data_IF_480117772811
#
_entry.id   IF_480117772811
#
_cell.length_a   1.000
_cell.length_b   1.000
_cell.length_c   1.000
_cell.angle_alpha   90.00
_cell.angle_beta   90.00
_cell.angle_gamma   90.00
#
_symmetry.space_group_name_H-M   'P 1'
#
loop_
_entity.id
_entity.type
_entity.pdbx_description
1 polymer ?
#
# COMPACT_ATOMS: atom_id res chain seq x y z
N UNK A 1 -29.29 28.48 -14.58
CA UNK A 1 -29.23 27.70 -13.18
C UNK A 1 -28.16 26.12 -14.12
N UNK A 2 -28.47 25.96 -16.07
CA UNK A 2 -27.68 24.69 -16.36
C UNK A 2 -25.95 25.04 -16.67
N UNK A 3 -25.94 26.53 -16.81
CA UNK A 3 -24.15 26.58 -16.64
C UNK A 3 -23.41 26.20 -15.03
N UNK A 4 -24.06 26.57 -14.00
CA UNK A 4 -23.71 25.96 -12.56
C UNK A 4 -23.87 24.68 -12.24
N UNK A 5 -24.59 23.68 -13.09
CA UNK A 5 -24.35 22.22 -13.34
C UNK A 5 -23.06 22.35 -14.32
N UNK A 6 -22.86 22.54 -15.18
CA UNK A 6 -22.22 22.62 -16.39
C UNK A 6 -20.62 22.10 -15.87
N UNK A 7 -20.51 23.55 -15.06
CA UNK A 7 -19.24 23.94 -14.10
C UNK A 7 -18.77 23.28 -13.23
N UNK A 8 -19.65 22.46 -12.02
CA UNK A 8 -19.54 21.72 -11.19
C UNK A 8 -19.47 19.85 -12.01
N UNK A 9 -20.02 20.20 -13.05
CA UNK A 9 -19.73 18.49 -13.46
C UNK A 9 -18.40 18.28 -14.49
N UNK A 10 -17.83 19.40 -14.90
CA UNK A 10 -16.50 19.93 -15.46
C UNK A 10 -15.20 19.76 -14.03
N UNK A 11 -15.28 20.27 -12.90
CA UNK A 11 -14.85 20.17 -11.69
C UNK A 11 -14.69 18.59 -11.16
N UNK A 12 -15.61 18.21 -11.47
CA UNK A 12 -15.91 16.58 -10.66
C UNK A 12 -15.10 15.51 -11.66
N UNK A 13 -15.12 15.64 -13.38
CA UNK A 13 -14.11 14.67 -14.22
C UNK A 13 -12.77 15.07 -13.93
N UNK A 14 -12.56 16.36 -13.44
CA UNK A 14 -11.12 16.67 -13.06
C UNK A 14 -9.99 15.68 -12.47
N UNK A 15 -11.08 15.65 -10.94
CA UNK A 15 -10.60 14.59 -9.88
C UNK A 15 -10.38 13.38 -9.81
N UNK A 16 -11.13 12.67 -11.01
CA UNK A 16 -10.69 11.16 -11.38
C UNK A 16 -9.30 10.88 -12.41
N UNK A 17 -9.00 11.74 -12.79
CA UNK A 17 -8.03 11.51 -13.92
C UNK A 17 -6.60 11.66 -13.73
N UNK A 18 -6.23 11.48 -11.82
CA UNK A 18 -4.97 10.73 -11.32
C UNK A 18 -4.63 9.45 -11.17
N UNK A 19 -5.54 8.92 -12.25
CA UNK A 19 -4.97 7.03 -11.43
C UNK A 19 -3.69 7.09 -13.21
N UNK A 20 -3.08 6.93 -13.19
CA UNK A 20 -1.57 6.11 -13.76
C UNK A 20 -1.41 5.33 -13.62
N UNK A 21 -1.98 4.33 -14.40
CA UNK A 21 -1.08 2.45 -14.05
C UNK A 21 0.48 2.38 -14.55
N UNK A 22 0.98 2.12 -13.16
CA UNK A 22 2.30 1.89 -13.30
C UNK A 22 2.95 0.35 -13.63
N UNK A 23 3.80 0.41 -14.49
CA UNK A 23 3.78 -1.14 -14.52
C UNK A 23 4.58 -1.74 -13.68
N UNK A 24 4.26 -3.25 -12.83
CA UNK A 24 4.60 -4.09 -11.73
C UNK A 24 5.92 -4.27 -11.25
N UNK A 25 6.79 -3.95 -12.71
CA UNK A 25 8.19 -4.03 -12.48
C UNK A 25 8.59 -2.29 -12.43
N UNK A 26 8.11 -1.39 -12.71
CA UNK A 26 8.69 0.05 -12.35
C UNK A 26 8.54 0.26 -11.24
N UNK A 27 7.57 -0.28 -10.22
CA UNK A 27 7.35 -0.40 -8.99
C UNK A 27 9.01 -0.68 -7.95
N UNK A 28 9.79 -1.13 -8.42
CA UNK A 28 11.20 -1.38 -7.47
C UNK A 28 12.10 -0.01 -8.18
N UNK A 29 12.00 0.67 -8.82
CA UNK A 29 13.02 2.31 -9.25
C UNK A 29 11.81 3.28 -8.17
N UNK A 30 10.42 3.30 -8.59
CA UNK A 30 9.75 4.03 -8.12
C UNK A 30 9.60 4.18 -6.77
N UNK A 31 9.32 3.11 -5.83
CA UNK A 31 9.36 2.64 -4.53
C UNK A 31 10.66 3.70 -4.22
N UNK A 32 9.92 4.65 -2.88
CA UNK A 32 11.36 5.19 -2.20
C UNK A 32 11.12 4.61 -1.12
N UNK A 33 11.94 4.43 0.31
CA UNK A 33 12.37 3.75 1.40
C UNK A 33 11.31 3.68 2.21
N UNK A 34 10.75 5.05 2.40
CA UNK A 34 10.00 5.19 3.21
C UNK A 34 8.32 4.54 3.25
N UNK A 35 7.88 4.17 1.73
CA UNK A 35 7.05 3.36 1.30
C UNK A 35 6.90 2.39 1.27
N UNK A 36 8.05 1.42 2.28
CA UNK A 36 8.25 0.39 2.79
C UNK A 36 7.01 -0.30 3.86
N UNK A 37 5.83 -1.18 3.15
CA UNK A 37 4.87 -1.32 4.51
C UNK A 37 5.75 -2.28 5.68
N UNK A 38 6.98 -2.86 6.12
CA UNK A 38 7.67 -2.61 6.94
C UNK A 38 8.75 -2.12 7.00
N UNK A 39 9.12 -0.77 7.45
CA UNK A 39 10.38 0.20 7.48
C UNK A 39 11.70 -0.86 8.47
N UNK A 40 11.38 -1.40 8.97
CA UNK A 40 11.96 -2.14 10.40
C UNK A 40 11.62 -3.71 10.30
N UNK A 41 12.14 -4.46 9.32
CA UNK A 41 12.14 -6.21 9.26
C UNK A 41 12.28 -6.92 10.31
N UNK A 42 13.74 -6.66 10.87
CA UNK A 42 13.99 -7.15 11.64
C UNK A 42 13.26 -7.12 13.39
N UNK A 43 12.53 -5.74 13.45
CA UNK A 43 12.17 -5.69 14.87
C UNK A 43 10.57 -6.23 14.87
N UNK A 44 9.78 -6.32 13.62
CA UNK A 44 8.64 -6.98 13.04
C UNK A 44 8.68 -8.56 12.99
N UNK A 45 9.70 -9.28 12.67
CA UNK A 45 10.31 -10.58 12.85
C UNK A 45 10.39 -11.01 14.36
N UNK A 46 11.30 -9.88 15.08
CA UNK A 46 11.49 -10.47 16.65
C UNK A 46 10.32 -10.64 17.29
N UNK A 47 9.20 -8.91 17.02
CA UNK A 47 7.92 -8.86 17.66
C UNK A 47 6.53 -10.54 17.95
N UNK A 48 7.01 -10.67 16.06
CA UNK A 48 6.44 -11.29 15.98
C UNK A 48 6.26 -13.20 16.44
N UNK A 49 7.89 -13.39 16.51
CA UNK A 49 8.34 -14.80 17.55
C UNK A 49 7.91 -14.49 19.08
N UNK A 50 8.20 -13.76 19.54
CA UNK A 50 7.32 -13.11 21.17
C UNK A 50 5.92 -13.34 21.08
N UNK A 51 5.26 -12.94 19.62
CA UNK A 51 3.75 -12.91 20.15
C UNK A 51 3.11 -14.20 19.87
N UNK A 52 3.53 -15.08 18.70
CA UNK A 52 3.79 -16.71 18.27
C UNK A 52 3.87 -17.50 19.77
N UNK A 53 4.68 -17.19 20.45
CA UNK A 53 5.53 -17.83 21.78
C UNK A 53 4.93 -17.78 22.56
N UNK A 54 3.99 -16.28 23.18
CA UNK A 54 2.62 -16.15 24.00
C UNK A 54 1.00 -16.93 23.61
N UNK A 55 0.93 -16.87 22.36
CA UNK A 55 -0.31 -17.51 21.86
C UNK A 55 -0.56 -19.15 21.64
N UNK A 56 0.54 -19.65 22.10
CA UNK A 56 0.93 -21.29 21.42
C UNK A 56 0.95 -21.05 19.95
N UNK A 57 0.28 -20.30 18.82
CA UNK A 57 -0.15 -20.14 18.07
C UNK A 57 1.26 -20.25 17.05
N UNK A 58 1.36 -21.18 16.26
CA UNK A 58 2.10 -22.09 15.41
C UNK A 58 2.24 -20.68 14.24
N UNK A 59 1.32 -19.98 13.97
CA UNK A 59 1.35 -18.70 12.54
C UNK A 59 1.10 -17.27 13.31
N UNK A 60 2.23 -16.79 14.10
CA UNK A 60 1.96 -15.48 14.00
C UNK A 60 2.75 -14.71 12.59
N UNK A 61 1.89 -15.17 11.57
CA UNK A 61 2.66 -13.78 10.43
C UNK A 61 1.46 -13.10 10.38
N UNK A 62 2.24 -11.89 10.15
CA UNK A 62 1.37 -10.84 9.07
C UNK A 62 1.17 -11.28 7.74
N UNK A 63 -0.04 -10.68 7.30
CA UNK A 63 -0.04 -11.50 5.98
C UNK A 63 0.88 -10.60 5.49
N UNK A 64 1.76 -11.33 4.23
CA UNK A 64 2.84 -10.97 3.53
C UNK A 64 1.99 -10.15 2.30
N UNK A 65 1.58 -8.70 2.45
CA UNK A 65 0.87 -8.63 1.39
C UNK A 65 1.24 -6.91 1.16
N UNK A 66 2.17 -6.55 0.07
CA UNK A 66 1.85 -5.18 -0.41
C UNK A 66 2.86 -4.26 -0.66
N UNK A 67 4.16 -5.21 -1.06
CA UNK A 67 5.43 -4.95 -1.62
C UNK A 67 6.02 -5.70 -2.77
N UNK A 68 5.58 -5.16 -4.18
CA UNK A 68 6.27 -5.97 -5.49
C UNK A 68 5.66 -7.02 -5.87
N UNK A 69 5.36 -8.21 -5.38
CA UNK A 69 4.74 -9.67 -5.64
C UNK A 69 5.89 -9.92 -5.81
N UNK A 70 7.74 -10.09 -5.72
CA UNK A 70 8.50 -11.15 -5.96
C UNK A 70 8.67 -12.05 -4.38
N UNK A 71 7.93 -12.67 -4.65
CA UNK A 71 8.26 -13.74 -4.45
C UNK A 71 9.34 -14.60 -4.70
#
# INVERSE_FOLDING_TARGET
>A
MKLRCLLLIWLLLTIIYGCTSVKSWERGTLAKPQMAQEPTPLQSVIRAHIYSSREAAGTAGAAQGGGCGCY
#
